data_IF_211172746440
#
_entry.id   IF_211172746440
#
_cell.length_a   1.000
_cell.length_b   1.000
_cell.length_c   1.000
_cell.angle_alpha   90.00
_cell.angle_beta   90.00
_cell.angle_gamma   90.00
#
_symmetry.space_group_name_H-M   'P 1'
#
loop_
_entity.id
_entity.type
_entity.pdbx_description
1 polymer ?
#
# COMPACT_ATOMS: atom_id res chain seq x y z
N UNK A 1 12.47 -11.22 -4.26
CA UNK A 1 13.13 -10.60 -4.54
C UNK A 1 13.19 -9.47 -3.54
N UNK A 2 13.88 -8.94 -3.15
CA UNK A 2 14.05 -7.46 -1.60
C UNK A 2 14.94 -6.67 -2.09
N UNK A 3 15.28 -6.59 -3.29
CA UNK A 3 15.86 -5.54 -3.66
C UNK A 3 15.44 -4.37 -3.55
N UNK A 4 16.11 -2.87 -3.11
CA UNK A 4 15.12 -1.81 -3.45
C UNK A 4 13.47 -2.17 -2.80
N UNK A 5 13.32 -2.79 -2.32
CA UNK A 5 12.09 -2.94 -0.88
C UNK A 5 10.92 -3.80 -1.96
N UNK A 6 11.39 -4.57 -3.09
CA UNK A 6 10.41 -5.00 -4.34
C UNK A 6 10.62 -6.93 -3.87
N UNK A 7 9.49 -7.32 -3.51
CA UNK A 7 8.64 -8.66 -3.38
C UNK A 7 8.45 -9.27 -4.23
N UNK A 8 8.69 -10.59 -4.22
CA UNK A 8 7.54 -11.43 -5.30
C UNK A 8 6.79 -12.44 -4.25
N UNK A 9 6.28 -12.68 -5.06
CA UNK A 9 4.81 -13.60 -4.04
C UNK A 9 4.87 -14.92 -5.31
N UNK A 10 5.14 -16.29 -4.35
CA UNK A 10 5.19 -17.65 -4.78
C UNK A 10 4.11 -18.19 -4.10
N UNK A 11 3.44 -18.98 -5.33
CA UNK A 11 2.52 -20.13 -5.04
C UNK A 11 2.95 -21.26 -5.85
N UNK A 12 3.58 -22.95 -5.60
CA UNK A 12 3.35 -23.93 -5.86
C UNK A 12 4.68 -23.86 -6.64
N UNK A 13 5.96 -22.68 -6.33
CA UNK A 13 6.86 -22.63 -7.15
C UNK A 13 6.52 -21.54 -8.15
N UNK A 14 5.57 -20.84 -8.20
CA UNK A 14 4.88 -20.11 -9.29
C UNK A 14 5.33 -18.94 -8.63
N UNK A 15 5.80 -17.31 -9.50
CA UNK A 15 5.75 -16.48 -9.24
C UNK A 15 4.01 -16.11 -9.41
N UNK A 16 3.14 -15.37 -8.51
CA UNK A 16 1.95 -15.09 -9.22
C UNK A 16 1.69 -13.32 -8.45
N UNK A 17 2.55 -12.97 -7.97
CA UNK A 17 2.34 -11.47 -7.89
C UNK A 17 3.34 -10.50 -7.29
N UNK A 18 3.61 -9.61 -7.05
CA UNK A 18 4.70 -8.84 -6.84
C UNK A 18 3.94 -7.51 -6.28
N UNK A 19 4.74 -6.99 -5.34
CA UNK A 19 4.50 -5.81 -4.43
C UNK A 19 6.33 -5.09 -4.00
N UNK A 20 6.02 -3.57 -3.76
CA UNK A 20 7.05 -2.80 -3.39
C UNK A 20 6.67 -2.72 -1.64
N UNK A 21 7.97 -2.39 -0.88
CA UNK A 21 7.36 -2.26 0.71
C UNK A 21 8.47 -1.70 1.08
N UNK A 22 8.36 -0.25 1.15
CA UNK A 22 9.86 0.72 1.41
C UNK A 22 8.81 1.50 3.08
N UNK A 23 10.29 1.37 3.57
CA UNK A 23 9.98 2.54 5.06
C UNK A 23 9.98 3.92 4.81
N UNK A 24 9.22 4.62 5.55
CA UNK A 24 9.26 5.80 5.62
C UNK A 24 10.63 6.92 5.74
N UNK A 25 10.99 7.88 4.93
CA UNK A 25 9.76 8.78 4.92
C UNK A 25 9.84 8.35 3.05
N UNK A 26 8.35 8.35 2.50
CA UNK A 26 8.46 8.47 1.41
C UNK A 26 7.64 9.96 0.64
N UNK A 27 8.06 10.67 -0.36
CA UNK A 27 8.42 11.51 -0.31
C UNK A 27 6.92 12.72 -0.56
N UNK A 28 6.31 11.75 -1.70
CA UNK A 28 5.11 12.13 -2.04
C UNK A 28 3.77 12.60 -0.85
N UNK A 29 4.11 11.59 0.06
CA UNK A 29 3.52 11.37 1.20
C UNK A 29 3.63 12.61 2.60
N UNK A 30 4.71 13.41 1.95
CA UNK A 30 5.22 14.68 3.23
C UNK A 30 3.83 15.87 2.76
N UNK A 31 2.81 15.92 2.21
CA UNK A 31 1.75 16.69 2.15
C UNK A 31 0.80 16.17 1.52
N UNK A 32 -0.59 15.87 2.43
CA UNK A 32 -1.68 15.58 2.22
C UNK A 32 -2.70 16.96 1.61
N UNK A 33 -4.00 16.10 1.00
CA UNK A 33 -5.12 17.43 1.03
C UNK A 33 -6.17 16.54 0.87
N UNK A 34 -7.13 17.65 1.62
CA UNK A 34 -8.56 17.34 1.34
C UNK A 34 -8.55 16.33 2.32
N UNK A 35 -7.63 16.31 3.63
CA UNK A 35 -7.83 15.14 4.50
C UNK A 35 -6.59 15.32 5.65
N UNK A 36 -6.59 14.26 6.07
CA UNK A 36 -5.45 14.15 7.00
C UNK A 36 -4.80 12.85 7.08
N UNK A 37 -3.39 12.69 7.60
CA UNK A 37 -3.14 11.02 7.64
C UNK A 37 -3.54 10.79 9.16
N UNK A 38 -4.09 9.29 9.31
CA UNK A 38 -4.37 8.58 10.75
C UNK A 38 -3.26 8.99 11.90
N UNK A 39 -2.43 8.94 11.75
CA UNK A 39 -1.40 9.25 12.38
C UNK A 39 0.34 10.14 11.54
N UNK A 40 0.88 10.73 11.88
CA UNK A 40 1.37 11.16 10.99
C UNK A 40 2.74 11.99 11.90
N UNK A 41 2.92 11.38 12.81
CA UNK A 41 4.58 11.57 13.39
C UNK A 41 5.04 10.02 13.66
N UNK A 42 4.39 8.98 13.87
CA UNK A 42 5.18 7.75 13.86
C UNK A 42 6.01 7.37 12.08
N UNK A 43 6.67 6.76 12.14
CA UNK A 43 7.31 5.57 11.31
C UNK A 43 6.52 4.97 10.71
N UNK A 44 6.32 5.01 9.02
CA UNK A 44 5.10 3.80 8.68
C UNK A 44 6.27 2.97 7.76
N UNK A 45 5.82 2.13 6.83
CA UNK A 45 6.07 1.26 5.85
C UNK A 45 4.90 1.69 4.37
N UNK A 46 5.18 1.74 3.11
CA UNK A 46 4.44 1.83 2.06
C UNK A 46 4.44 1.09 1.44
N UNK A 47 3.22 0.50 0.64
CA UNK A 47 3.07 -1.00 -0.23
C UNK A 47 2.92 0.00 -1.37
N UNK A 48 3.90 -0.09 -2.91
CA UNK A 48 3.37 0.33 -3.87
C UNK A 48 3.68 -1.04 -4.80
N UNK A 49 2.73 -0.46 -5.93
CA UNK A 49 3.42 -1.31 -7.03
C UNK A 49 2.96 -2.77 -7.22
N UNK A 50 1.76 -2.99 -6.56
CA UNK A 50 0.81 -4.16 -6.16
C UNK A 50 0.18 -4.82 -7.77
N UNK A 51 1.09 -5.81 -7.92
CA UNK A 51 0.43 -6.78 -9.23
C UNK A 51 0.52 -8.18 -8.73
N UNK A 52 -0.79 -9.08 -9.55
CA UNK A 52 -1.23 -10.39 -9.32
C UNK A 52 -0.97 -10.61 -11.00
N UNK A 53 -0.86 -11.58 -11.11
CA UNK A 53 -0.98 -12.88 -11.87
C UNK A 53 -3.21 -12.88 -12.41
N UNK A 54 -3.45 -12.72 -13.73
CA UNK A 54 -4.86 -13.54 -13.70
C UNK A 54 -4.61 -14.65 -12.89
N UNK A 55 -6.48 -15.15 -12.59
CA UNK A 55 -6.84 -16.26 -11.48
C UNK A 55 -6.20 -16.54 -10.59
N UNK A 56 -5.52 -15.46 -9.99
CA UNK A 56 -4.51 -15.87 -8.61
C UNK A 56 -5.99 -15.18 -7.53
N UNK A 57 -5.88 -15.68 -6.28
CA UNK A 57 -6.57 -14.98 -5.31
C UNK A 57 -6.28 -15.16 -4.07
N UNK A 58 -6.19 -14.32 -3.58
CA UNK A 58 -6.08 -13.94 -2.18
C UNK A 58 -5.09 -13.46 -1.92
N UNK A 59 -3.88 -12.59 -3.15
CA UNK A 59 -3.29 -12.00 -3.34
C UNK A 59 -2.58 -11.01 -2.38
N UNK A 60 -3.90 -10.09 -2.19
CA UNK A 60 -3.97 -8.52 -1.82
C UNK A 60 -3.79 -8.95 0.05
N UNK A 61 -4.24 -10.16 0.28
CA UNK A 61 -4.45 -10.59 1.73
C UNK A 61 -3.14 -10.55 2.52
N UNK A 62 -2.34 -11.64 1.34
CA UNK A 62 -1.24 -12.54 1.47
C UNK A 62 -0.09 -11.26 1.85
N UNK A 63 -0.24 -10.01 0.40
CA UNK A 63 0.32 -8.59 0.74
C UNK A 63 0.34 -8.21 2.17
N UNK A 64 -0.96 -7.86 2.71
CA UNK A 64 -1.04 -7.11 3.85
C UNK A 64 -0.49 -8.02 5.36
N UNK A 65 -0.90 -9.84 5.14
CA UNK A 65 -0.30 -10.18 6.07
C UNK A 65 0.93 -10.32 6.29
N UNK A 66 1.94 -10.22 5.14
CA UNK A 66 3.46 -10.24 5.65
C UNK A 66 3.52 -8.62 6.13
N UNK A 67 2.92 -7.28 5.08
CA UNK A 67 3.29 -6.41 6.04
C UNK A 67 3.03 -5.60 7.12
N UNK A 68 1.74 -5.78 8.00
CA UNK A 68 1.37 -5.84 8.92
C UNK A 68 2.28 -6.82 9.81
N UNK A 69 3.11 -7.79 9.74
CA UNK A 69 3.70 -8.98 10.17
C UNK A 69 5.07 -7.72 10.86
N UNK A 70 5.39 -6.95 9.46
CA UNK A 70 6.57 -5.83 9.75
C UNK A 70 6.54 -4.92 10.72
N UNK A 71 5.06 -3.92 10.25
CA UNK A 71 5.11 -2.72 10.65
C UNK A 71 3.41 -2.55 10.93
N UNK A 72 3.27 -2.41 12.06
CA UNK A 72 1.75 -2.09 12.49
C UNK A 72 0.99 -0.78 11.90
N UNK A 73 2.01 0.30 11.02
CA UNK A 73 1.27 1.21 10.46
C UNK A 73 2.10 1.43 9.17
N UNK A 74 0.87 1.18 7.95
CA UNK A 74 1.36 1.03 6.61
C UNK A 74 0.37 1.98 5.73
N UNK A 75 1.14 2.67 4.91
CA UNK A 75 0.26 3.98 4.16
C UNK A 75 0.58 3.03 2.34
N UNK A 76 -0.93 3.77 1.94
CA UNK A 76 -0.89 3.24 0.37
C UNK A 76 -1.85 4.07 -0.36
N UNK A 77 -1.13 3.99 -1.36
CA UNK A 77 -1.98 4.74 -2.37
C UNK A 77 -2.42 4.27 -3.47
N UNK A 78 -3.81 4.51 -4.44
CA UNK A 78 -4.10 4.42 -5.67
C UNK A 78 -4.87 5.00 -6.51
N UNK A 79 -5.09 5.04 -8.08
CA UNK A 79 -5.80 5.66 -8.42
C UNK A 79 -6.90 5.64 -8.96
N UNK A 80 -8.03 7.09 -8.55
CA UNK A 80 -8.83 7.57 -9.13
C UNK A 80 -10.37 6.07 -9.90
N UNK A 81 -9.35 5.80 -10.25
CA UNK A 81 -10.36 4.97 -11.55
C UNK A 81 -9.55 2.93 -11.37
N UNK A 82 -8.92 3.13 -10.47
CA UNK A 82 -8.52 1.27 -9.51
C UNK A 82 -9.93 1.39 -8.59
N UNK A 83 -10.60 0.98 -9.07
CA UNK A 83 -11.81 0.84 -8.70
C UNK A 83 -11.70 -0.99 -7.50
N UNK A 84 -10.90 -1.59 -8.03
CA UNK A 84 -10.80 -2.96 -7.47
C UNK A 84 -9.57 -2.57 -6.57
N UNK A 85 -8.68 -1.65 -6.52
CA UNK A 85 -7.76 -1.88 -6.11
C UNK A 85 -8.25 -0.64 -4.31
N UNK A 86 -9.05 0.20 -5.02
CA UNK A 86 -10.05 0.81 -3.31
C UNK A 86 -10.86 0.09 -2.80
N UNK A 87 -11.43 -0.75 -3.13
CA UNK A 87 -12.08 -2.44 -2.67
C UNK A 87 -11.89 -2.81 -1.98
N UNK A 88 -10.73 -3.23 -2.30
CA UNK A 88 -9.49 -4.05 -1.37
C UNK A 88 -8.86 -3.64 -0.36
N UNK A 89 -8.36 -2.22 -0.70
CA UNK A 89 -7.81 -1.34 0.39
C UNK A 89 -8.72 -1.04 1.43
N UNK A 90 -9.71 -0.91 1.00
CA UNK A 90 -11.55 -0.71 2.04
C UNK A 90 -11.29 -1.52 2.77
N UNK A 91 -11.42 -3.00 2.06
CA UNK A 91 -12.09 -4.44 2.65
C UNK A 91 -10.95 -4.29 3.60
N UNK A 92 -9.99 -4.24 3.79
CA UNK A 92 -8.81 -4.63 4.81
C UNK A 92 -8.38 -3.80 5.35
N UNK A 93 -9.69 -2.87 5.96
CA UNK A 93 -9.77 -2.42 6.96
C UNK A 93 -8.89 -1.00 6.89
N UNK A 94 -8.34 -0.26 5.94
CA UNK A 94 -7.77 1.01 5.73
C UNK A 94 -8.46 1.92 5.52
N UNK A 95 -8.23 3.40 6.05
CA UNK A 95 -9.35 4.78 6.40
C UNK A 95 -8.41 5.46 4.95
N UNK A 96 -9.48 6.00 4.35
CA UNK A 96 -9.44 6.94 3.11
C UNK A 96 -8.68 8.66 4.40
N UNK A 97 -7.58 8.62 3.37
CA UNK A 97 -7.14 9.78 4.27
C UNK A 97 -7.24 11.18 3.52
N UNK A 98 -6.93 11.30 2.16
CA UNK A 98 -7.06 12.69 1.20
C UNK A 98 -6.35 11.93 0.26
N UNK A 99 -5.94 12.95 -0.70
CA UNK A 99 -5.23 13.46 -1.97
C UNK A 99 -3.67 13.40 -1.90
N UNK A 100 -3.11 12.54 -2.21
CA UNK A 100 -1.82 13.36 -2.57
C UNK A 100 -1.39 13.34 -3.84
N UNK A 101 0.05 14.31 -4.27
CA UNK A 101 0.27 14.37 -5.94
C UNK A 101 1.48 13.47 -5.92
N UNK A 102 1.68 12.75 -7.23
CA UNK A 102 3.29 12.53 -6.93
C UNK A 102 3.76 13.20 -8.51
N UNK A 103 5.28 13.37 -8.16
CA UNK A 103 6.23 14.37 -9.42
C UNK A 103 5.60 14.79 -10.68
N UNK A 104 4.60 13.56 -10.90
CA UNK A 104 4.64 13.94 -12.49
C UNK A 104 3.13 14.58 -12.16
N UNK A 105 2.75 15.40 -10.96
CA UNK A 105 1.18 15.86 -10.45
C UNK A 105 -0.15 15.58 -10.45
N UNK A 106 0.23 13.63 -11.08
CA UNK A 106 -1.30 13.17 -11.40
C UNK A 106 -1.50 12.53 -9.78
N UNK A 107 -2.61 12.96 -9.40
CA UNK A 107 -3.60 12.51 -8.21
C UNK A 107 -3.43 11.82 -7.74
N UNK A 108 -3.60 10.92 -6.57
CA UNK A 108 -3.68 9.61 -5.85
C UNK A 108 -4.40 9.44 -4.98
N UNK A 109 -5.49 8.91 -4.03
CA UNK A 109 -5.86 8.38 -3.27
C UNK A 109 -5.09 8.04 -2.32
N UNK A 110 -5.25 8.42 -1.06
CA UNK A 110 -4.37 8.02 -0.08
C UNK A 110 -4.63 7.30 1.29
N UNK A 111 -4.93 6.49 2.02
CA UNK A 111 -4.94 5.78 2.77
C UNK A 111 -3.74 4.97 3.46
N UNK A 112 -4.13 4.94 5.01
CA UNK A 112 -3.52 4.35 6.29
C UNK A 112 -4.39 3.86 7.01
N UNK A 113 -3.30 2.61 7.45
CA UNK A 113 -3.90 1.48 8.27
C UNK A 113 -2.89 1.37 9.69
N UNK A 114 -3.36 1.48 10.96
CA UNK A 114 -2.75 1.18 11.60
C UNK A 114 -3.67 -0.13 12.85
N UNK A 115 -2.48 -0.69 13.34
CA UNK A 115 -3.06 -2.24 13.89
C UNK A 115 -2.39 -2.44 15.32
N UNK A 116 -2.64 -2.21 16.52
CA UNK A 116 -1.98 -1.77 17.41
C UNK A 116 -1.56 -1.08 18.08
N UNK A 117 -1.84 0.03 17.57
CA UNK A 117 -0.93 1.32 17.79
C UNK A 117 -1.72 2.15 19.16
#
# INVERSE_FOLDING_TARGET
MEKNGGFVIEDDGKVVGYFAFLPSPEPTYARIYEGKWLDDERPYHVVHRIASYPDTHGIFSSIMDYCFAHDPNIRIDTHRDNLIMQHNITKHGFSYCGIIYLASGDERLAYQKTENI
#
